data_IF_806387219268
#
_entry.id   IF_806387219268
#
_cell.length_a   1.000
_cell.length_b   1.000
_cell.length_c   1.000
_cell.angle_alpha   90.00
_cell.angle_beta   90.00
_cell.angle_gamma   90.00
#
_symmetry.space_group_name_H-M   'P 1'
#
loop_
_entity.id
_entity.type
_entity.pdbx_description
1 polymer ?
#
# COMPACT_ATOMS: atom_id res chain seq x y z
N UNK A 1 10.82 -3.29 -6.90
CA UNK A 1 10.68 -4.11 -5.81
C UNK A 1 12.24 -4.04 -4.97
N UNK A 2 12.37 -3.43 -3.89
CA UNK A 2 13.51 -3.26 -2.85
C UNK A 2 12.81 -4.29 -1.68
N UNK A 3 14.35 -3.90 -0.94
CA UNK A 3 14.72 -5.10 0.56
C UNK A 3 13.51 -4.93 1.34
N UNK A 4 12.95 -3.17 1.65
CA UNK A 4 11.68 -2.92 2.43
C UNK A 4 10.45 -3.67 2.19
N UNK A 5 10.13 -3.85 1.38
CA UNK A 5 8.73 -4.53 0.50
C UNK A 5 8.90 -6.05 0.81
N UNK A 6 10.14 -6.53 0.79
CA UNK A 6 10.26 -7.98 1.14
C UNK A 6 10.21 -8.15 2.69
N UNK A 7 10.75 -7.15 3.40
CA UNK A 7 10.62 -7.44 4.77
C UNK A 7 9.19 -6.60 5.21
N UNK A 8 8.64 -5.92 5.13
CA UNK A 8 7.54 -5.22 5.13
C UNK A 8 6.42 -6.80 5.18
N UNK A 9 6.56 -7.53 3.50
CA UNK A 9 5.80 -9.03 3.54
C UNK A 9 6.07 -9.49 4.70
N UNK A 10 7.13 -10.30 4.82
CA UNK A 10 7.74 -11.25 6.39
C UNK A 10 6.90 -10.69 7.44
N UNK A 11 7.21 -9.62 7.55
CA UNK A 11 6.98 -8.86 9.20
C UNK A 11 4.89 -8.81 8.90
N UNK A 12 4.47 -9.02 7.31
CA UNK A 12 3.16 -9.19 7.86
C UNK A 12 2.87 -10.83 7.76
N UNK A 13 3.14 -11.20 6.91
CA UNK A 13 2.95 -13.14 7.37
C UNK A 13 2.74 -13.10 8.84
N UNK A 14 3.86 -13.29 9.50
CA UNK A 14 4.48 -13.37 10.89
C UNK A 14 3.15 -12.84 11.70
N UNK A 15 2.65 -11.26 11.43
CA UNK A 15 1.83 -10.65 12.17
C UNK A 15 0.72 -11.25 12.04
N UNK A 16 -0.04 -11.68 10.96
CA UNK A 16 -1.37 -11.98 10.40
C UNK A 16 -1.26 -13.54 10.43
N UNK A 17 -0.38 -14.13 10.67
CA UNK A 17 -0.38 -15.68 10.78
C UNK A 17 -1.13 -16.02 9.51
N UNK A 18 -0.40 -16.08 8.21
CA UNK A 18 -0.62 -16.12 7.21
C UNK A 18 -0.18 -15.74 5.85
N UNK A 19 -0.49 -16.54 4.65
CA UNK A 19 0.42 -15.60 3.84
C UNK A 19 -0.13 -14.61 3.18
N UNK A 20 1.14 -13.81 2.61
CA UNK A 20 0.74 -12.38 1.91
C UNK A 20 1.51 -12.92 0.48
N UNK A 21 0.60 -12.21 -0.01
CA UNK A 21 1.10 -12.21 -1.81
C UNK A 21 1.41 -10.67 -1.96
N UNK A 22 1.71 -10.13 -3.12
CA UNK A 22 2.05 -9.06 -3.56
C UNK A 22 0.95 -8.67 -4.88
N UNK A 23 0.45 -7.89 -4.40
CA UNK A 23 -0.37 -7.33 -5.84
C UNK A 23 -0.40 -6.01 -6.18
N UNK A 24 -0.46 -6.17 -7.67
CA UNK A 24 0.21 -5.21 -9.24
C UNK A 24 -0.85 -5.22 -9.87
N UNK A 25 -2.02 -3.68 -9.48
CA UNK A 25 -2.99 -3.20 -9.91
C UNK A 25 -2.50 -2.64 -11.63
N UNK A 26 -3.14 -2.85 -12.03
CA UNK A 26 -2.84 -2.37 -13.88
C UNK A 26 -3.36 -1.04 -13.97
N UNK A 27 -4.29 -0.42 -13.23
CA UNK A 27 -4.68 0.91 -13.14
C UNK A 27 -4.71 1.40 -11.75
N UNK A 28 -4.03 2.39 -11.76
CA UNK A 28 -4.38 3.25 -10.50
C UNK A 28 -4.74 4.49 -10.83
N UNK A 29 -5.48 4.81 -9.64
CA UNK A 29 -6.34 6.28 -9.95
C UNK A 29 -5.46 7.32 -10.20
N UNK A 30 -4.86 7.31 -9.95
CA UNK A 30 -3.67 8.77 -10.11
C UNK A 30 -2.57 8.53 -11.59
N UNK A 31 -3.08 7.18 -11.94
CA UNK A 31 -1.44 7.18 -13.02
C UNK A 31 -2.04 6.47 -14.21
N UNK A 32 -1.74 6.92 -15.65
CA UNK A 32 -1.79 6.03 -16.94
C UNK A 32 -2.04 4.84 -16.68
N UNK A 33 -2.63 3.58 -17.40
CA UNK A 33 -2.74 2.17 -17.34
C UNK A 33 -0.88 1.52 -17.50
N UNK A 34 -0.62 0.89 -16.93
CA UNK A 34 0.48 0.13 -17.25
C UNK A 34 0.25 -0.97 -18.62
N UNK A 35 1.35 -0.55 -19.97
CA UNK A 35 1.48 -1.28 -20.52
C UNK A 35 1.99 -2.57 -20.16
N UNK A 36 1.74 -3.55 -21.31
CA UNK A 36 1.88 -5.20 -21.51
C UNK A 36 3.42 -5.30 -21.17
N UNK A 37 4.86 -4.45 -21.38
CA UNK A 37 5.88 -5.24 -21.46
C UNK A 37 6.32 -4.20 -19.84
N UNK A 38 5.96 -3.10 -19.14
CA UNK A 38 6.10 -2.75 -17.93
C UNK A 38 5.48 -3.46 -16.87
N UNK A 39 4.30 -3.80 -17.58
CA UNK A 39 3.43 -5.38 -16.03
C UNK A 39 4.19 -6.49 -16.22
N UNK A 40 4.96 -7.08 -17.47
CA UNK A 40 5.80 -8.05 -17.38
C UNK A 40 7.24 -7.85 -17.00
N UNK A 41 7.87 -6.68 -16.99
CA UNK A 41 9.20 -6.43 -16.48
C UNK A 41 9.00 -6.27 -14.85
N UNK A 42 7.83 -5.14 -14.45
CA UNK A 42 7.12 -5.01 -12.93
C UNK A 42 7.24 -6.60 -12.30
N UNK A 43 6.44 -7.62 -12.89
CA UNK A 43 6.37 -8.90 -12.27
C UNK A 43 7.64 -9.56 -12.33
N UNK A 44 8.36 -9.80 -13.13
CA UNK A 44 9.95 -10.17 -12.89
C UNK A 44 10.38 -9.49 -11.47
N UNK A 45 10.33 -8.65 -11.05
CA UNK A 45 10.62 -8.35 -9.64
C UNK A 45 10.28 -8.89 -8.61
N UNK A 46 9.41 -9.75 -8.54
CA UNK A 46 8.68 -10.37 -7.50
C UNK A 46 8.98 -12.05 -7.59
N UNK A 47 10.02 -11.97 -6.98
CA UNK A 47 10.72 -13.55 -7.06
C UNK A 47 10.57 -14.63 -6.09
N UNK A 48 9.78 -14.31 -4.73
CA UNK A 48 9.93 -14.57 -3.50
C UNK A 48 8.57 -14.68 -2.75
N UNK A 49 7.11 -14.48 -3.75
CA UNK A 49 5.81 -14.75 -3.18
C UNK A 49 5.09 -14.06 -4.68
N UNK A 50 4.23 -15.04 -4.47
CA UNK A 50 3.47 -14.65 -5.88
C UNK A 50 2.47 -13.78 -5.46
N UNK A 51 2.25 -12.77 -7.51
CA UNK A 51 1.79 -11.48 -7.53
C UNK A 51 -0.06 -12.06 -8.03
N UNK A 52 -0.63 -11.28 -7.46
CA UNK A 52 -2.03 -10.92 -8.08
C UNK A 52 -2.21 -9.63 -8.97
N UNK A 53 -2.14 -10.08 -9.86
CA UNK A 53 -2.26 -9.27 -11.20
C UNK A 53 -3.97 -8.36 -11.37
N UNK A 54 -4.23 -7.64 -11.51
CA UNK A 54 -5.42 -6.77 -11.17
C UNK A 54 -6.02 -5.36 -11.83
N UNK A 55 -7.20 -5.65 -12.44
CA UNK A 55 -7.77 -4.56 -13.07
C UNK A 55 -8.55 -3.60 -11.84
N UNK A 56 -7.73 -3.89 -10.57
CA UNK A 56 -8.60 -3.02 -9.61
C UNK A 56 -8.19 -1.58 -9.15
N UNK A 57 -8.71 -0.52 -9.99
CA UNK A 57 -8.00 0.82 -9.33
C UNK A 57 -8.32 1.47 -7.94
N UNK A 58 -8.59 0.60 -7.46
CA UNK A 58 -9.24 2.03 -5.82
C UNK A 58 -9.18 0.55 -4.29
N UNK A 59 -9.04 0.32 -3.62
CA UNK A 59 -9.26 -0.22 -3.01
C UNK A 59 -10.58 -1.12 -2.35
N UNK A 60 -11.53 -0.29 -2.49
CA UNK A 60 -13.06 -0.91 -2.52
C UNK A 60 -13.53 -1.68 -3.68
N UNK A 61 -12.61 -1.68 -5.31
CA UNK A 61 -12.49 -2.61 -5.74
C UNK A 61 -11.88 -3.81 -5.59
N UNK A 62 -10.46 -3.45 -4.86
CA UNK A 62 -9.96 -5.02 -4.64
C UNK A 62 -10.27 -5.97 -3.38
N UNK A 63 -11.39 -4.75 -2.69
CA UNK A 63 -12.10 -5.55 -1.35
C UNK A 63 -12.83 -6.45 -2.38
N UNK A 64 -13.73 -5.87 -3.43
CA UNK A 64 -14.75 -7.35 -4.05
C UNK A 64 -13.73 -8.49 -4.46
N UNK A 65 -12.89 -8.42 -5.08
CA UNK A 65 -11.69 -9.22 -5.51
C UNK A 65 -11.51 -10.47 -4.67
N UNK A 66 -11.15 -9.53 -3.49
CA UNK A 66 -10.51 -10.08 -2.03
C UNK A 66 -11.26 -9.61 -0.89
N UNK A 67 -12.12 -10.26 -0.44
CA UNK A 67 -12.93 -10.13 0.33
C UNK A 67 -12.43 -11.00 1.55
N UNK A 68 -12.58 -10.78 2.39
CA UNK A 68 -12.03 -10.97 4.09
C UNK A 68 -10.69 -11.02 4.34
N UNK A 69 -9.84 -9.72 3.63
CA UNK A 69 -8.43 -10.26 3.49
C UNK A 69 -8.34 -9.20 3.96
N UNK A 70 -6.77 -9.01 4.23
CA UNK A 70 -6.11 -7.92 5.26
C UNK A 70 -4.90 -7.25 4.04
N UNK A 71 -5.20 -6.01 3.84
CA UNK A 71 -4.50 -5.32 2.93
C UNK A 71 -3.33 -4.73 3.67
N UNK A 72 -2.15 -4.90 3.45
CA UNK A 72 -0.54 -4.42 3.72
C UNK A 72 -0.31 -3.27 2.65
N UNK A 73 -0.09 -2.14 3.95
CA UNK A 73 0.21 -0.73 3.48
C UNK A 73 1.15 -0.14 4.36
N UNK A 74 1.45 0.80 3.64
CA UNK A 74 2.63 2.28 4.38
C UNK A 74 1.40 3.21 4.63
N UNK A 75 1.93 3.76 5.76
CA UNK A 75 1.19 5.15 6.56
C UNK A 75 0.93 5.98 5.36
N UNK A 76 1.50 6.63 4.66
CA UNK A 76 1.27 7.71 3.24
C UNK A 76 -0.28 7.03 2.42
N UNK A 77 -0.09 5.61 2.32
CA UNK A 77 -1.20 4.65 1.84
C UNK A 77 -2.81 4.86 2.86
N UNK A 78 -2.20 4.77 3.89
CA UNK A 78 -3.32 4.66 4.86
C UNK A 78 -3.71 6.27 5.36
N UNK A 79 -3.20 7.64 5.10
CA UNK A 79 -3.83 8.56 5.11
C UNK A 79 -4.47 8.96 3.73
N UNK A 80 -3.87 8.45 2.55
CA UNK A 80 -4.60 8.57 1.72
C UNK A 80 -6.10 8.53 1.58
N UNK A 81 -6.35 7.15 2.13
CA UNK A 81 -7.80 6.66 2.26
C UNK A 81 -8.87 7.23 2.64
N UNK A 82 -8.18 8.22 4.10
CA UNK A 82 -9.38 9.06 4.60
C UNK A 82 -8.84 10.82 3.94
N UNK A 83 -8.97 10.75 3.36
CA UNK A 83 -8.81 12.00 2.11
C UNK A 83 -9.52 11.93 0.74
N UNK A 84 -10.59 13.21 1.22
CA UNK A 84 -11.80 12.93 0.23
C UNK A 84 -11.69 13.69 -1.53
N UNK A 85 -10.42 13.87 -1.43
CA UNK A 85 -9.61 14.16 -2.64
C UNK A 85 -9.71 12.94 -3.67
N UNK A 86 -9.15 11.66 -2.89
CA UNK A 86 -8.95 10.82 -3.75
C UNK A 86 -10.39 9.98 -4.19
N UNK A 87 -11.58 10.41 -3.42
CA UNK A 87 -12.95 10.08 -3.39
C UNK A 87 -13.82 11.30 -4.70
N UNK A 88 -13.03 12.05 -5.73
CA UNK A 88 -13.40 13.32 -6.62
C UNK A 88 -14.31 14.09 -5.66
N UNK A 89 -12.94 14.90 -4.30
CA UNK A 89 -13.83 15.94 -3.37
C UNK A 89 -14.65 15.31 -2.58
N UNK A 90 -15.37 13.99 -2.48
CA UNK A 90 -17.05 14.14 -1.97
C UNK A 90 -16.34 12.92 -0.46
N UNK A 91 -16.76 13.62 0.63
CA UNK A 91 -16.63 13.03 1.68
C UNK A 91 -18.13 11.72 1.55
N UNK A 92 -18.72 11.60 1.09
CA UNK A 92 -19.99 10.54 0.93
C UNK A 92 -19.24 9.26 0.20
N UNK A 93 -18.55 9.53 -0.54
CA UNK A 93 -18.30 8.39 -1.45
C UNK A 93 -16.89 8.18 -0.50
N UNK A 94 -15.83 8.68 -0.12
CA UNK A 94 -15.32 8.01 0.75
C UNK A 94 -15.46 7.13 1.97
N UNK A 95 -16.70 7.54 2.46
CA UNK A 95 -17.72 7.19 3.94
C UNK A 95 -18.43 5.60 3.02
N UNK A 96 -18.73 5.89 1.82
CA UNK A 96 -19.19 4.73 1.22
C UNK A 96 -18.32 3.66 0.93
N UNK A 97 -17.26 4.08 -0.12
CA UNK A 97 -15.73 3.04 0.32
C UNK A 97 -15.16 2.60 1.24
N UNK A 98 -15.40 3.29 2.61
CA UNK A 98 -14.91 2.56 3.61
C UNK A 98 -15.65 1.47 4.36
N UNK A 99 -16.91 2.10 4.12
CA UNK A 99 -18.30 1.18 4.60
C UNK A 99 -18.26 -0.42 3.38
N UNK A 100 -17.94 -0.02 2.14
CA UNK A 100 -17.54 -1.43 1.55
C UNK A 100 -16.60 -2.09 1.97
N UNK A 101 -15.67 -1.46 2.20
CA UNK A 101 -14.03 -1.81 2.81
C UNK A 101 -14.77 -3.02 4.26
N UNK A 102 -15.25 -2.74 4.67
CA UNK A 102 -15.88 -3.00 6.25
C UNK A 102 -16.88 -4.07 6.42
N UNK A 103 -18.03 -3.97 5.02
CA UNK A 103 -18.80 -5.13 5.19
C UNK A 103 -18.02 -6.10 3.69
N UNK A 104 -17.47 -5.66 3.03
CA UNK A 104 -16.67 -7.01 2.54
C UNK A 104 -15.60 -7.69 3.84
N UNK A 105 -15.40 -7.73 4.79
CA UNK A 105 -14.41 -8.24 5.69
C UNK A 105 -12.98 -7.73 5.88
N UNK A 106 -13.00 -6.97 5.22
CA UNK A 106 -11.54 -6.54 5.08
C UNK A 106 -10.86 -5.57 5.78
N UNK A 107 -9.80 -5.84 6.31
CA UNK A 107 -8.76 -4.85 6.98
C UNK A 107 -7.91 -4.25 6.61
N UNK A 108 -6.78 -3.39 6.98
CA UNK A 108 -5.91 -2.79 6.66
C UNK A 108 -4.43 -3.06 7.79
N UNK A 109 -3.50 -3.40 7.35
CA UNK A 109 -2.09 -3.37 8.68
C UNK A 109 -1.30 -2.65 8.10
N UNK A 110 -1.31 -1.50 8.57
CA UNK A 110 -0.69 0.14 8.24
C UNK A 110 0.95 -0.49 8.92
N UNK A 111 1.88 -0.41 8.02
CA UNK A 111 3.37 0.03 8.62
C UNK A 111 3.71 1.70 8.33
N UNK A 112 4.04 1.60 9.43
CA UNK A 112 4.42 3.51 10.10
C UNK A 112 5.71 3.59 9.25
N UNK A 113 6.08 4.98 9.09
CA UNK A 113 6.98 5.92 8.03
C UNK A 113 7.95 7.36 9.21
N UNK A 114 9.03 6.99 9.02
CA UNK A 114 9.70 8.12 9.29
C UNK A 114 10.19 9.53 8.24
N UNK A 115 9.36 10.66 9.10
CA UNK A 115 9.05 11.62 8.07
C UNK A 115 10.42 12.98 9.13
N UNK A 116 10.98 13.31 8.39
CA UNK A 116 11.89 14.27 8.77
C UNK A 116 12.87 14.30 10.57
N UNK A 117 12.46 12.59 10.93
CA UNK A 117 12.64 12.29 12.06
C UNK A 117 12.00 12.07 13.09
N UNK A 118 10.56 11.93 12.50
CA UNK A 118 9.58 11.51 13.25
C UNK A 118 8.66 10.48 12.78
N UNK A 119 8.86 9.51 13.67
CA UNK A 119 8.09 8.04 13.05
C UNK A 119 6.50 7.75 12.92
N UNK A 120 5.73 8.02 12.20
CA UNK A 120 3.97 8.32 12.54
C UNK A 120 3.90 6.89 11.88
N UNK A 121 2.15 6.78 12.74
CA UNK A 121 1.61 5.59 12.72
C UNK A 121 0.42 5.69 12.08
N UNK A 122 -0.55 4.31 12.52
CA UNK A 122 -1.96 4.87 12.43
C UNK A 122 -2.54 6.03 13.65
N UNK A 123 -1.88 5.69 14.40
CA UNK A 123 -2.16 6.42 15.67
C UNK A 123 -2.48 8.15 15.63
N UNK A 124 -1.65 8.15 14.43
CA UNK A 124 -1.27 10.35 14.32
C UNK A 124 -2.45 10.36 13.28
N UNK A 125 -3.26 9.62 12.46
CA UNK A 125 -4.13 9.45 11.45
C UNK A 125 -5.82 9.85 11.91
N UNK A 126 -6.33 10.97 11.70
CA UNK A 126 -7.54 11.25 12.67
C UNK A 126 -8.77 10.14 12.03
N UNK A 127 -8.99 8.81 12.56
CA UNK A 127 -9.49 7.85 12.04
C UNK A 127 -11.17 8.32 12.58
N UNK A 128 -12.36 8.17 12.14
CA UNK A 128 -13.17 8.10 12.89
C UNK A 128 -13.95 6.73 13.59
N UNK A 129 -14.34 6.77 15.04
CA UNK A 129 -14.66 5.64 15.50
C UNK A 129 -15.24 4.65 14.36
N UNK A 130 -16.00 4.69 13.88
CA UNK A 130 -16.66 3.84 12.76
C UNK A 130 -15.81 2.77 12.09
N UNK A 131 -14.81 3.31 11.84
CA UNK A 131 -13.39 2.60 10.83
C UNK A 131 -12.21 2.30 11.41
N UNK A 132 -12.41 2.62 12.91
CA UNK A 132 -11.30 1.94 13.78
C UNK A 132 -10.72 1.00 13.59
N UNK A 133 -11.64 -0.27 13.50
CA UNK A 133 -11.65 -1.42 13.87
C UNK A 133 -11.45 -1.72 11.77
N UNK A 134 -11.45 -0.94 10.95
CA UNK A 134 -10.57 -1.16 9.47
C UNK A 134 -8.96 -1.73 10.02
N UNK A 135 -8.47 -0.61 10.80
CA UNK A 135 -7.17 -0.77 10.49
C UNK A 135 -6.63 -1.08 11.92
N UNK A 136 -5.23 -1.54 11.47
CA UNK A 136 -4.43 -2.09 12.77
C UNK A 136 -2.86 -1.75 12.29
N UNK A 137 -2.55 -1.36 13.67
CA UNK A 137 -1.29 -0.65 13.48
C UNK A 137 -0.28 -2.35 13.28
N UNK A 138 0.89 -1.97 12.44
CA UNK A 138 1.92 -2.36 12.35
C UNK A 138 3.33 -1.86 13.10
N UNK A 139 3.64 -1.69 14.62
CA UNK A 139 4.38 -1.99 15.00
C UNK A 139 5.89 -1.15 14.60
N UNK A 140 6.37 -0.16 15.09
CA UNK A 140 7.89 0.22 15.02
C UNK A 140 8.37 -0.56 14.92
N UNK A 141 8.26 -1.41 16.64
CA UNK A 141 9.45 -2.17 16.55
C UNK A 141 9.52 -3.47 15.57
N UNK A 142 8.03 -4.19 15.15
CA UNK A 142 8.13 -4.93 14.30
C UNK A 142 8.73 -4.34 12.94
N UNK A 143 8.40 -3.50 12.31
CA UNK A 143 8.98 -2.96 11.12
C UNK A 143 8.92 -0.93 10.98
N UNK A 144 10.41 -0.90 10.64
CA UNK A 144 11.05 0.36 10.32
C UNK A 144 11.80 0.39 8.87
N UNK A 145 11.41 1.17 8.31
CA UNK A 145 12.30 1.33 7.50
C UNK A 145 12.51 2.96 6.74
N UNK A 146 13.56 3.24 6.81
CA UNK A 146 13.38 4.86 6.70
C UNK A 146 13.53 5.54 5.14
N UNK A 147 13.84 4.35 4.24
CA UNK A 147 14.06 4.79 3.18
C UNK A 147 12.72 4.62 1.92
N UNK A 148 12.45 5.64 1.23
CA UNK A 148 10.99 5.36 -0.06
C UNK A 148 11.16 4.93 -0.98
N UNK A 149 10.14 4.29 -1.62
CA UNK A 149 10.99 3.93 -2.76
C UNK A 149 11.15 4.78 -3.93
N UNK A 150 10.15 5.70 -3.37
CA UNK A 150 10.46 7.23 -4.25
C UNK A 150 11.69 7.84 -4.23
N UNK A 151 12.42 8.13 -3.23
CA UNK A 151 13.69 8.16 -2.79
C UNK A 151 14.96 7.04 -3.93
N UNK A 152 14.56 6.04 -3.40
CA UNK A 152 15.42 4.66 -4.09
C UNK A 152 15.15 5.03 -5.84
N UNK A 153 14.16 5.32 -6.23
CA UNK A 153 14.03 5.71 -7.78
C UNK A 153 14.50 6.91 -8.32
N UNK A 154 14.56 8.23 -7.34
CA UNK A 154 15.45 9.14 -7.43
C UNK A 154 17.04 8.93 -7.63
N UNK A 155 17.54 8.35 -6.76
CA UNK A 155 19.11 7.77 -6.56
C UNK A 155 19.20 6.94 -7.90
N UNK A 156 18.86 6.01 -8.57
CA UNK A 156 18.63 5.00 -9.62
C UNK A 156 18.61 6.32 -11.29
N UNK A 157 17.91 7.09 -11.05
CA UNK A 157 17.92 8.21 -12.18
C UNK A 157 19.01 8.77 -12.11
N UNK A 158 19.61 9.20 -10.58
CA UNK A 158 20.70 10.11 -10.63
C UNK A 158 21.99 8.94 -10.97
N UNK A 159 22.42 8.17 -10.28
CA UNK A 159 23.23 7.49 -10.92
C UNK A 159 23.39 6.73 -12.33
N UNK A 160 22.51 6.73 -13.01
CA UNK A 160 22.54 6.61 -14.24
C UNK A 160 22.79 7.45 -15.60
N UNK A 161 22.66 8.89 -14.54
CA UNK A 161 22.98 10.18 -15.64
C UNK A 161 24.77 9.87 -15.28
N UNK A 162 25.25 10.15 -14.20
CA UNK A 162 27.09 10.26 -13.71
C UNK A 162 27.33 8.65 -14.28
N UNK A 163 27.01 8.04 -14.85
CA UNK A 163 27.22 6.66 -15.67
C UNK A 163 27.40 6.75 -17.09
N UNK A 164 27.06 8.15 -17.84
CA UNK A 164 26.66 7.91 -19.54
C UNK A 164 27.64 9.30 -19.54
N UNK A 165 28.83 10.06 -18.33
CA UNK A 165 29.80 10.54 -19.01
C UNK A 165 31.21 9.94 -18.88
#
# INVERSE_FOLDING_TARGET
>A
MHSGHRKLRRVAEERLEGPVVYELSLFNADKPPLDYITVEERCRQFQDAPVALTAAGTFADKARLFPNSTFVVGFDTARRLLEPRFYGDSDARMQAALDQLRQQGCRFLVAGRCIDGVFHTIKDLAVPPRWRGLFLELPESAFREDVSSTELRRRRVADRATQTE
#
